data_IF_815225642024
#
_entry.id   IF_815225642024
#
_cell.length_a   1.000
_cell.length_b   1.000
_cell.length_c   1.000
_cell.angle_alpha   90.00
_cell.angle_beta   90.00
_cell.angle_gamma   90.00
#
_symmetry.space_group_name_H-M   'P 1'
#
loop_
_entity.id
_entity.type
_entity.pdbx_description
1 polymer ?
#
# COMPACT_ATOMS: atom_id res chain seq x y z
N UNK A 1 24.00 -42.16 75.49
CA UNK A 1 22.66 -41.36 75.02
C UNK A 1 23.19 -40.62 74.34
N UNK A 2 22.12 -40.67 73.48
CA UNK A 2 21.67 -40.02 71.85
C UNK A 2 21.62 -38.49 71.79
N UNK A 3 22.57 -37.78 70.90
CA UNK A 3 21.83 -36.38 70.45
C UNK A 3 22.39 -36.14 69.16
N UNK A 4 21.22 -36.07 68.70
CA UNK A 4 21.32 -35.64 66.40
C UNK A 4 21.88 -34.19 66.44
N UNK A 5 23.01 -34.27 65.40
CA UNK A 5 22.80 -33.05 64.73
C UNK A 5 22.19 -31.66 64.21
N UNK A 6 22.53 -30.23 63.79
CA UNK A 6 22.18 -29.45 62.77
C UNK A 6 23.70 -28.59 62.25
N UNK A 7 24.13 -28.34 61.31
CA UNK A 7 24.48 -27.68 60.51
C UNK A 7 23.98 -26.60 60.11
N UNK A 8 24.12 -25.63 60.62
CA UNK A 8 23.12 -24.59 59.43
C UNK A 8 23.65 -23.80 58.32
N UNK A 9 24.12 -24.00 57.01
CA UNK A 9 24.69 -23.20 56.17
C UNK A 9 23.81 -22.16 55.99
N UNK A 10 24.12 -21.07 55.97
CA UNK A 10 23.47 -19.96 55.70
C UNK A 10 24.00 -19.22 54.41
N UNK A 11 23.25 -19.58 53.31
CA UNK A 11 23.63 -19.40 52.28
C UNK A 11 22.55 -17.36 51.46
N UNK A 12 23.76 -16.74 51.69
CA UNK A 12 24.13 -15.95 51.02
C UNK A 12 22.49 -15.87 49.27
N UNK A 13 21.67 -15.26 49.76
CA UNK A 13 20.80 -14.81 49.04
C UNK A 13 20.83 -13.33 48.23
N UNK A 14 21.76 -12.65 47.06
CA UNK A 14 22.19 -11.44 46.77
C UNK A 14 21.07 -11.67 45.29
N UNK A 15 20.25 -10.39 45.30
CA UNK A 15 19.42 -9.91 44.50
C UNK A 15 19.62 -9.71 43.10
N UNK A 16 18.78 -10.05 42.15
CA UNK A 16 17.74 -8.55 41.56
C UNK A 16 16.60 -8.50 41.70
N UNK A 17 15.58 -7.36 42.06
CA UNK A 17 14.61 -6.93 41.32
C UNK A 17 14.72 -6.78 39.91
N UNK A 18 13.81 -7.75 39.09
CA UNK A 18 14.29 -7.33 37.41
C UNK A 18 12.52 -7.09 36.80
N UNK A 19 13.00 -5.91 36.41
CA UNK A 19 12.29 -4.89 35.83
C UNK A 19 11.44 -5.16 34.62
N UNK A 20 10.86 -4.96 34.30
CA UNK A 20 10.10 -5.38 33.05
C UNK A 20 10.10 -4.22 32.49
N UNK A 21 11.35 -4.00 31.39
CA UNK A 21 11.27 -3.37 29.91
C UNK A 21 10.81 -3.88 28.71
N UNK A 22 10.03 -3.94 28.37
CA UNK A 22 9.59 -3.79 27.05
C UNK A 22 9.24 -2.44 26.47
N UNK A 23 10.24 -2.23 25.52
CA UNK A 23 10.12 -0.42 24.73
C UNK A 23 10.16 -0.75 23.21
N UNK A 24 9.40 -0.58 22.61
CA UNK A 24 9.11 0.05 20.98
C UNK A 24 9.28 -0.91 19.98
N UNK A 25 8.87 -0.83 18.92
CA UNK A 25 8.28 0.05 17.80
C UNK A 25 7.15 -0.07 17.14
N UNK A 26 6.40 0.13 16.57
CA UNK A 26 5.06 0.85 15.58
C UNK A 26 4.08 1.15 16.10
N UNK A 27 4.49 2.60 16.05
CA UNK A 27 3.28 3.67 16.03
C UNK A 27 2.53 3.66 15.14
N UNK A 28 1.42 2.99 14.63
CA UNK A 28 -0.05 4.20 14.21
C UNK A 28 -1.32 3.14 14.13
N UNK A 29 -0.98 1.46 14.34
CA UNK A 29 -1.59 0.49 14.29
C UNK A 29 -2.14 -0.08 16.14
N UNK A 30 -3.29 -0.57 16.41
CA UNK A 30 -3.50 -0.92 17.73
C UNK A 30 -2.49 -1.81 18.11
N UNK A 31 -2.26 -1.81 19.56
CA UNK A 31 -1.48 -3.13 20.27
C UNK A 31 -2.59 -4.41 20.08
N UNK A 32 -0.96 -5.06 19.25
CA UNK A 32 -1.78 -6.46 19.03
C UNK A 32 -0.77 -7.52 20.33
N UNK A 33 -2.03 -7.89 20.87
CA UNK A 33 -1.39 -9.02 22.34
C UNK A 33 -0.66 -10.24 21.57
N UNK A 34 0.52 -10.44 21.20
CA UNK A 34 1.10 -12.01 21.45
C UNK A 34 0.97 -12.81 22.59
N UNK A 35 -0.33 -12.91 23.03
CA UNK A 35 -0.10 -14.22 23.98
C UNK A 35 -0.02 -15.57 23.93
N UNK A 36 1.20 -15.89 24.45
CA UNK A 36 1.89 -16.87 24.10
C UNK A 36 1.78 -17.78 25.45
N UNK A 37 0.72 -19.04 25.53
CA UNK A 37 0.24 -19.88 26.83
C UNK A 37 0.83 -21.38 26.26
N UNK A 38 0.76 -21.63 27.11
CA UNK A 38 1.13 -23.57 27.44
C UNK A 38 2.52 -23.90 27.55
N UNK A 39 3.53 -23.05 27.43
CA UNK A 39 5.02 -23.65 28.41
C UNK A 39 4.79 -24.39 29.32
N UNK A 40 4.92 -25.73 29.39
CA UNK A 40 5.68 -26.16 30.68
C UNK A 40 6.95 -26.70 30.74
N UNK A 41 7.05 -25.91 32.05
CA UNK A 41 8.63 -25.94 32.59
C UNK A 41 9.09 -27.37 33.42
N UNK A 42 9.57 -28.16 32.46
CA UNK A 42 9.17 -29.38 33.68
C UNK A 42 10.75 -29.60 34.44
N UNK A 43 10.21 -28.59 35.60
CA UNK A 43 11.51 -28.95 36.29
C UNK A 43 12.79 -28.16 36.01
N UNK A 44 12.69 -27.32 35.64
CA UNK A 44 14.34 -26.48 35.38
C UNK A 44 14.32 -25.31 35.84
N UNK A 45 14.77 -24.62 36.68
CA UNK A 45 14.81 -23.16 37.15
C UNK A 45 15.29 -22.21 36.33
N UNK A 46 16.05 -22.36 34.99
CA UNK A 46 16.85 -21.84 33.93
C UNK A 46 16.30 -22.22 32.65
N UNK A 47 14.95 -22.19 32.49
CA UNK A 47 14.97 -22.65 30.73
C UNK A 47 14.58 -20.98 30.07
N UNK A 48 15.85 -20.77 29.23
CA UNK A 48 15.38 -19.85 28.07
C UNK A 48 14.54 -20.35 26.96
N UNK A 49 13.03 -20.44 27.20
CA UNK A 49 12.27 -20.73 25.85
C UNK A 49 12.33 -20.00 24.80
N UNK A 50 12.82 -20.46 23.56
CA UNK A 50 12.71 -19.98 22.36
C UNK A 50 11.61 -19.54 21.78
N UNK A 51 10.89 -19.00 21.57
CA UNK A 51 9.79 -18.81 20.51
C UNK A 51 9.90 -17.93 19.45
N UNK A 52 9.85 -18.85 17.89
CA UNK A 52 10.08 -18.11 16.76
C UNK A 52 8.46 -17.66 16.18
N UNK A 53 8.59 -16.00 15.50
CA UNK A 53 7.80 -15.78 15.16
C UNK A 53 7.83 -15.40 13.56
N UNK A 54 6.68 -16.11 12.92
CA UNK A 54 7.32 -15.40 11.81
C UNK A 54 6.02 -14.88 10.65
N UNK A 55 6.50 -13.93 10.11
CA UNK A 55 5.46 -13.14 9.14
C UNK A 55 5.95 -12.49 7.73
N UNK A 56 5.38 -13.56 7.19
CA UNK A 56 5.42 -12.97 5.75
C UNK A 56 5.19 -11.89 5.06
N UNK A 57 5.49 -10.69 4.37
CA UNK A 57 5.40 -9.94 3.27
C UNK A 57 4.68 -10.50 2.84
N UNK A 58 3.18 -9.48 2.72
CA UNK A 58 2.00 -9.91 1.47
C UNK A 58 1.86 -8.24 0.73
N UNK A 59 1.90 -8.48 -0.84
CA UNK A 59 1.15 -7.79 -1.60
C UNK A 59 -0.17 -7.99 -2.04
N UNK A 60 -0.52 -7.12 -1.78
CA UNK A 60 -2.08 -7.19 -2.00
C UNK A 60 -2.69 -5.49 -2.82
N UNK A 61 -3.01 -5.45 -3.76
CA UNK A 61 -3.50 -4.86 -4.65
C UNK A 61 -4.99 -4.63 -5.00
N UNK A 62 -5.87 -3.95 -4.30
CA UNK A 62 -7.07 -4.01 -5.48
C UNK A 62 -7.29 -2.75 -5.73
N UNK A 63 -8.63 -2.97 -7.04
CA UNK A 63 -8.97 -2.21 -7.79
C UNK A 63 -10.56 -1.55 -7.71
N UNK A 64 -10.88 -0.37 -7.46
CA UNK A 64 -12.06 -0.25 -7.31
C UNK A 64 -12.72 -0.85 -8.90
N UNK A 65 -12.42 -0.57 -10.04
CA UNK A 65 -12.91 -1.23 -11.52
C UNK A 65 -11.68 -1.72 -12.47
N UNK A 66 -11.91 -2.31 -13.07
CA UNK A 66 -11.28 -3.11 -13.98
C UNK A 66 -10.43 -1.89 -15.76
N UNK A 67 -11.76 -1.25 -15.63
CA UNK A 67 -12.08 0.15 -16.88
C UNK A 67 -12.80 1.55 -16.72
N UNK A 68 -12.24 2.25 -16.83
CA UNK A 68 -12.83 3.81 -16.94
C UNK A 68 -13.54 4.05 -18.40
N UNK A 69 -14.83 4.37 -18.21
CA UNK A 69 -15.62 4.84 -19.21
C UNK A 69 -15.79 6.18 -18.95
N UNK A 70 -15.27 6.84 -20.11
CA UNK A 70 -15.13 8.46 -20.34
C UNK A 70 -16.39 9.05 -21.39
N UNK A 71 -17.61 8.18 -21.64
CA UNK A 71 -19.20 8.21 -22.03
C UNK A 71 -18.36 8.70 -23.56
N UNK A 72 -19.42 9.19 -24.60
CA UNK A 72 -19.07 9.83 -25.48
C UNK A 72 -18.16 10.91 -25.76
N UNK A 73 -17.07 11.01 -26.43
CA UNK A 73 -16.29 12.21 -26.45
C UNK A 73 -16.45 12.89 -27.84
N UNK A 74 -16.28 13.93 -28.01
CA UNK A 74 -16.19 14.87 -28.96
C UNK A 74 -15.11 15.10 -29.81
N UNK A 75 -14.67 15.42 -30.41
CA UNK A 75 -13.57 15.61 -31.51
C UNK A 75 -12.39 17.10 -30.70
N UNK A 76 -11.46 16.91 -30.47
CA UNK A 76 -11.04 18.41 -29.83
C UNK A 76 -10.95 18.62 -28.05
N UNK A 77 -11.80 18.14 -28.02
CA UNK A 77 -12.62 18.06 -25.96
C UNK A 77 -11.03 17.30 -25.29
N UNK A 78 -11.14 17.71 -24.31
CA UNK A 78 -10.80 16.81 -23.18
C UNK A 78 -11.34 16.77 -21.29
N UNK A 79 -11.24 15.27 -21.58
CA UNK A 79 -11.88 14.85 -20.60
C UNK A 79 -10.75 14.37 -19.40
N UNK A 80 -10.74 14.02 -18.06
CA UNK A 80 -10.12 13.48 -16.93
C UNK A 80 -11.22 13.52 -15.51
N UNK A 81 -10.30 12.43 -14.88
CA UNK A 81 -10.85 12.23 -14.09
C UNK A 81 -10.52 12.98 -12.78
N UNK A 82 -10.06 13.73 -12.45
CA UNK A 82 -9.88 15.25 -11.09
C UNK A 82 -10.78 15.63 -10.71
N UNK A 83 -11.62 15.61 -11.72
CA UNK A 83 -13.51 15.82 -10.65
C UNK A 83 -14.13 15.05 -10.51
N UNK A 84 -13.84 13.72 -10.04
CA UNK A 84 -14.45 12.62 -10.11
C UNK A 84 -15.48 12.07 -11.12
N UNK A 85 -15.44 12.69 -12.45
CA UNK A 85 -16.33 12.82 -13.21
C UNK A 85 -15.73 12.76 -14.86
N UNK A 86 -15.72 11.34 -15.31
CA UNK A 86 -15.46 9.86 -14.57
C UNK A 86 -14.75 10.12 -13.33
N UNK A 87 -15.27 8.92 -12.82
CA UNK A 87 -14.24 8.50 -11.00
C UNK A 87 -12.79 7.97 -11.91
N UNK A 88 -11.96 8.32 -11.08
CA UNK A 88 -10.43 8.01 -11.45
C UNK A 88 -10.57 6.27 -10.78
N UNK A 89 -9.47 5.54 -11.33
CA UNK A 89 -8.90 4.26 -10.62
C UNK A 89 -8.91 4.30 -9.29
N UNK A 90 -9.06 4.01 -8.34
CA UNK A 90 -8.73 3.39 -6.88
C UNK A 90 -8.02 2.23 -6.41
N UNK A 91 -6.75 2.27 -5.92
CA UNK A 91 -5.92 1.54 -5.59
C UNK A 91 -5.61 1.35 -4.57
N UNK A 92 -6.12 0.08 -3.74
CA UNK A 92 -5.99 0.06 -2.18
C UNK A 92 -4.71 -0.76 -1.89
N UNK A 93 -3.55 -0.57 -0.81
CA UNK A 93 -2.66 -1.53 -0.85
C UNK A 93 -3.57 -2.70 0.46
N UNK A 94 -3.88 -3.96 0.23
CA UNK A 94 -4.55 -4.26 1.37
C UNK A 94 -3.40 -5.53 1.57
N UNK A 95 -2.18 -5.28 1.34
CA UNK A 95 -1.17 -6.27 1.78
C UNK A 95 -0.43 -5.43 3.17
N UNK A 96 0.53 -6.06 3.71
CA UNK A 96 1.13 -5.55 5.06
C UNK A 96 2.15 -5.26 5.24
N UNK A 97 2.83 -4.48 3.98
CA UNK A 97 3.97 -3.86 3.56
C UNK A 97 3.61 -2.54 2.78
N UNK A 98 4.75 -1.63 2.72
CA UNK A 98 4.69 -0.59 1.78
C UNK A 98 4.72 -1.17 0.37
N UNK A 99 3.81 -0.61 -0.49
CA UNK A 99 4.23 -0.95 -2.12
C UNK A 99 4.64 0.35 -2.95
N UNK A 100 5.44 -0.26 -4.20
CA UNK A 100 5.46 0.19 -5.36
C UNK A 100 4.57 0.25 -6.63
N UNK A 101 4.28 1.39 -7.64
CA UNK A 101 3.25 0.68 -7.94
C UNK A 101 3.77 1.33 -9.66
N UNK A 102 3.46 0.52 -10.47
CA UNK A 102 3.86 1.06 -11.81
C UNK A 102 2.20 0.83 -13.01
N UNK A 103 2.41 1.34 -14.16
CA UNK A 103 1.00 1.71 -14.77
C UNK A 103 1.47 1.37 -16.17
N UNK A 104 0.93 0.74 -16.63
CA UNK A 104 1.23 1.01 -18.69
C UNK A 104 -0.41 0.82 -18.81
N UNK A 105 -0.47 1.19 -20.27
CA UNK A 105 -1.34 1.10 -21.10
C UNK A 105 -1.69 -0.12 -21.81
N UNK A 106 -2.82 -0.73 -21.44
CA UNK A 106 -2.78 -2.01 -22.75
C UNK A 106 -3.17 -1.89 -24.03
N UNK A 107 -4.16 -0.46 -24.34
CA UNK A 107 -4.10 -0.59 -25.74
C UNK A 107 -4.05 1.27 -25.88
N UNK A 108 -4.60 1.83 -26.94
CA UNK A 108 -4.85 3.71 -27.12
C UNK A 108 -6.06 3.33 -26.97
N UNK A 109 -7.26 4.21 -26.42
CA UNK A 109 -8.19 4.10 -26.50
C UNK A 109 -8.82 5.05 -27.60
N UNK A 110 -7.85 5.65 -28.50
CA UNK A 110 -7.97 5.88 -30.12
C UNK A 110 -7.50 5.62 -31.55
N UNK A 111 -8.35 5.76 -32.45
CA UNK A 111 -7.76 4.90 -33.60
C UNK A 111 -6.90 5.74 -34.91
N UNK A 112 -6.87 6.98 -34.61
CA UNK A 112 -6.46 8.17 -35.12
C UNK A 112 -5.04 8.76 -34.55
N UNK A 113 -4.26 9.77 -35.03
CA UNK A 113 -3.10 10.27 -34.63
C UNK A 113 -2.88 10.14 -33.10
N UNK A 114 -3.98 10.32 -32.36
CA UNK A 114 -4.06 10.10 -31.21
C UNK A 114 -4.07 8.20 -30.53
N UNK A 115 -3.16 7.82 -31.42
CA UNK A 115 -3.80 5.82 -31.24
C UNK A 115 -1.92 5.63 -30.79
N UNK A 116 -1.32 6.06 -30.63
CA UNK A 116 0.18 6.02 -30.72
C UNK A 116 0.71 6.04 -29.48
N UNK A 117 1.70 5.44 -29.31
CA UNK A 117 2.26 5.05 -27.65
C UNK A 117 2.84 6.62 -27.34
N UNK A 118 3.22 7.16 -26.00
CA UNK A 118 3.40 8.18 -25.99
C UNK A 118 3.03 9.90 -26.25
N UNK A 119 2.06 9.66 -26.62
CA UNK A 119 1.20 10.57 -27.36
C UNK A 119 0.65 11.21 -25.52
N UNK A 120 0.53 12.53 -25.85
CA UNK A 120 -0.10 13.46 -25.09
C UNK A 120 -1.68 13.72 -25.47
N UNK A 121 -2.43 12.87 -25.96
CA UNK A 121 -4.16 12.60 -26.29
C UNK A 121 -4.01 11.35 -25.08
N UNK A 122 -3.50 10.36 -23.94
CA UNK A 122 -3.75 9.63 -23.40
C UNK A 122 -2.93 10.07 -22.40
N UNK A 123 -2.99 10.18 -21.17
CA UNK A 123 -1.66 10.77 -20.09
C UNK A 123 -3.06 10.37 -18.28
N UNK A 124 -1.49 9.74 -17.70
CA UNK A 124 -1.55 9.72 -16.19
C UNK A 124 -1.33 10.49 -15.42
N UNK A 125 -1.54 10.59 -14.17
CA UNK A 125 -0.92 10.34 -12.66
C UNK A 125 -1.20 10.27 -11.47
N UNK A 126 -0.53 10.13 -10.39
CA UNK A 126 -1.33 9.78 -9.58
C UNK A 126 -1.63 10.83 -8.98
N UNK A 127 -2.62 10.58 -7.98
CA UNK A 127 -3.65 11.57 -7.36
C UNK A 127 -3.55 10.89 -5.72
N UNK A 128 -3.34 11.61 -4.62
CA UNK A 128 -4.57 11.49 -3.62
C UNK A 128 -5.90 11.12 -3.76
N UNK A 129 -6.31 10.23 -3.07
CA UNK A 129 -7.61 10.42 -2.86
C UNK A 129 -8.21 11.21 -2.58
N UNK A 130 -9.38 11.46 -2.81
CA UNK A 130 -10.50 12.78 -2.63
C UNK A 130 -11.29 12.61 -1.60
N UNK A 131 -11.56 13.95 -0.88
CA UNK A 131 -12.80 13.43 0.38
C UNK A 131 -13.64 12.54 0.11
N UNK A 132 -14.32 13.14 -1.45
CA UNK A 132 -15.45 12.74 -1.85
C UNK A 132 -15.17 10.93 -2.06
N UNK A 133 -14.01 10.50 -2.44
CA UNK A 133 -13.93 8.98 -2.16
C UNK A 133 -13.10 8.57 -1.20
N UNK A 134 -12.47 8.85 -0.59
CA UNK A 134 -11.78 8.44 0.87
C UNK A 134 -12.31 8.76 1.65
N UNK A 135 -13.48 9.40 2.02
CA UNK A 135 -14.49 9.99 3.11
C UNK A 135 -13.01 11.23 3.80
N UNK A 136 -11.93 10.85 4.40
CA UNK A 136 -11.00 12.09 5.01
C UNK A 136 -10.06 12.22 3.94
N UNK A 137 -9.45 13.39 3.58
CA UNK A 137 -8.58 13.85 1.92
C UNK A 137 -7.42 13.26 3.17
N UNK A 138 -6.65 12.42 2.59
CA UNK A 138 -5.21 11.92 2.99
C UNK A 138 -4.27 12.78 2.84
N UNK A 139 -3.33 13.55 3.47
CA UNK A 139 -2.55 14.29 3.03
C UNK A 139 -0.96 13.80 2.61
N UNK A 140 -0.83 12.81 3.30
CA UNK A 140 0.05 11.52 2.97
C UNK A 140 0.10 9.86 2.53
N UNK A 141 -0.53 9.34 1.81
CA UNK A 141 -0.80 8.02 1.65
C UNK A 141 0.21 7.24 1.18
N UNK A 142 1.27 8.14 -0.08
CA UNK A 142 2.55 7.37 -0.48
C UNK A 142 2.88 8.47 -0.82
N UNK A 143 4.78 8.17 -1.57
CA UNK A 143 6.15 9.12 -1.35
C UNK A 143 5.58 10.07 -3.13
N UNK A 144 4.74 11.27 -2.13
CA UNK A 144 4.49 12.46 -3.72
C UNK A 144 5.86 13.15 -4.44
N UNK A 145 6.97 12.71 -3.83
CA UNK A 145 8.03 13.43 -4.36
C UNK A 145 8.95 12.29 -5.39
N UNK A 146 8.19 10.87 -5.16
CA UNK A 146 9.16 9.50 -6.14
C UNK A 146 7.86 9.83 -6.95
N UNK A 147 7.29 9.70 -6.92
CA UNK A 147 5.60 9.60 -7.50
C UNK A 147 5.30 10.76 -9.11
N UNK A 148 4.81 9.90 -9.92
CA UNK A 148 3.99 10.74 -10.88
C UNK A 148 3.21 11.29 -10.42
N UNK A 149 3.45 13.01 -10.52
CA UNK A 149 2.12 13.97 -9.80
C UNK A 149 2.00 14.48 -10.41
N UNK A 150 2.17 14.79 -11.94
CA UNK A 150 1.82 15.91 -13.11
C UNK A 150 1.54 14.83 -14.47
N UNK A 151 0.74 15.21 -14.82
CA UNK A 151 0.61 14.15 -16.24
C UNK A 151 1.59 13.87 -16.83
N UNK A 152 1.53 12.26 -16.96
CA UNK A 152 2.53 12.01 -18.39
C UNK A 152 1.78 11.07 -19.12
N UNK A 153 2.64 11.29 -20.69
CA UNK A 153 2.01 10.33 -21.43
C UNK A 153 1.68 8.81 -21.31
N UNK A 154 1.00 8.09 -21.63
CA UNK A 154 0.90 6.96 -21.57
C UNK A 154 1.94 6.03 -22.43
N UNK A 155 2.35 4.54 -21.67
CA UNK A 155 2.93 3.93 -22.98
C UNK A 155 2.50 2.81 -22.51
N UNK A 156 3.04 1.97 -23.47
CA UNK A 156 3.18 0.23 -23.39
C UNK A 156 4.15 -0.58 -22.41
N UNK A 157 4.85 -0.05 -21.88
CA UNK A 157 5.87 -0.05 -20.88
C UNK A 157 5.92 0.85 -19.40
N UNK A 158 5.78 -0.74 -18.51
CA UNK A 158 5.77 -0.19 -16.81
C UNK A 158 6.53 1.20 -17.11
N UNK A 159 5.61 1.89 -16.59
CA UNK A 159 6.09 3.27 -15.86
C UNK A 159 5.76 3.59 -14.57
N UNK A 160 6.54 4.29 -13.54
CA UNK A 160 5.83 4.44 -12.46
C UNK A 160 4.88 5.31 -12.20
N UNK A 161 4.26 5.32 -11.15
CA UNK A 161 3.20 6.01 -10.92
C UNK A 161 3.26 6.10 -9.42
N UNK A 162 2.90 5.05 -8.19
CA UNK A 162 3.11 5.70 -6.80
C UNK A 162 4.25 4.69 -6.03
N UNK A 163 4.84 5.59 -5.30
CA UNK A 163 6.01 5.30 -4.58
C UNK A 163 5.46 5.35 -2.96
N UNK A 164 5.95 3.61 -2.66
CA UNK A 164 5.73 3.88 -1.68
C UNK A 164 4.31 4.16 -0.58
N UNK A 165 3.05 3.31 -1.49
CA UNK A 165 2.27 3.07 -0.95
C UNK A 165 1.59 2.66 0.39
N UNK A 166 0.87 3.34 1.21
CA UNK A 166 1.13 2.64 2.97
C UNK A 166 -0.08 1.43 3.03
N UNK A 167 0.02 0.81 3.76
CA UNK A 167 -0.92 -0.59 4.21
C UNK A 167 -1.71 0.03 5.63
N UNK A 168 -1.26 1.22 6.14
CA UNK A 168 -1.65 1.68 7.61
C UNK A 168 -3.08 1.81 6.83
N UNK A 169 -4.16 1.44 7.74
CA UNK A 169 -5.91 1.70 7.74
C UNK A 169 -5.76 3.17 7.92
N UNK A 170 -6.70 3.80 6.58
CA UNK A 170 -6.84 5.12 6.10
C UNK A 170 -5.90 5.79 5.18
N UNK A 171 -4.55 4.98 5.40
CA UNK A 171 -3.46 5.93 4.49
C UNK A 171 -3.22 4.58 3.13
N UNK A 172 -3.91 3.85 3.17
CA UNK A 172 -3.91 2.62 2.55
C UNK A 172 -4.46 3.13 0.83
N UNK A 173 -4.77 3.89 0.46
CA UNK A 173 -5.78 4.47 -0.87
C UNK A 173 -5.24 5.21 -1.31
N UNK A 174 -5.04 5.41 -2.58
CA UNK A 174 -4.58 6.35 -3.81
C UNK A 174 -5.20 6.34 -4.72
N UNK A 175 -5.32 7.43 -5.49
CA UNK A 175 -6.00 7.74 -7.20
C UNK A 175 -5.16 7.01 -8.16
N UNK A 176 -5.33 6.93 -9.26
CA UNK A 176 -4.53 6.72 -10.70
C UNK A 176 -5.30 7.80 -11.23
N UNK A 177 -5.14 8.56 -12.02
CA UNK A 177 -5.67 9.93 -12.30
C UNK A 177 -5.50 9.68 -14.11
N UNK A 178 -6.65 10.19 -14.75
CA UNK A 178 -6.25 9.56 -16.33
C UNK A 178 -6.84 11.06 -16.96
N UNK A 179 -6.30 11.44 -18.13
CA UNK A 179 -6.66 12.69 -18.79
C UNK A 179 -6.73 12.33 -20.64
N UNK A 180 -8.25 12.47 -20.95
CA UNK A 180 -7.65 11.85 -22.45
C UNK A 180 -8.14 13.49 -23.04
N UNK A 181 -7.37 13.32 -24.42
CA UNK A 181 -7.31 14.36 -25.18
C UNK A 181 -7.59 14.06 -26.43
N UNK A 182 -9.18 14.07 -26.77
CA UNK A 182 -9.88 13.49 -28.47
C UNK A 182 -9.14 14.34 -29.31
N UNK A 183 -7.90 13.66 -30.61
CA UNK A 183 -7.51 14.00 -31.21
C UNK A 183 -8.37 14.58 -32.28
N UNK A 184 -8.14 15.44 -33.38
CA UNK A 184 -9.15 16.38 -34.55
C UNK A 184 -9.21 14.86 -35.43
N UNK A 185 -9.20 14.24 -35.43
CA UNK A 185 -9.45 13.15 -36.42
C UNK A 185 -9.74 11.90 -36.21
N UNK A 186 -10.44 11.73 -34.71
CA UNK A 186 -10.59 10.46 -34.28
C UNK A 186 -12.60 10.56 -33.85
N UNK A 187 -12.75 10.35 -34.55
CA UNK A 187 -14.72 9.88 -34.53
C UNK A 187 -15.23 10.07 -33.42
N UNK A 188 -16.34 10.91 -33.30
CA UNK A 188 -17.29 10.88 -32.01
C UNK A 188 -17.37 9.41 -31.93
N UNK A 189 -17.66 9.08 -30.38
CA UNK A 189 -17.90 7.78 -29.53
C UNK A 189 -17.45 7.90 -28.31
N UNK A 190 -17.90 6.45 -28.13
CA UNK A 190 -17.70 6.27 -26.24
C UNK A 190 -16.01 6.07 -26.61
N UNK A 191 -15.46 6.33 -25.35
CA UNK A 191 -14.04 5.98 -25.31
C UNK A 191 -14.33 5.34 -23.88
N UNK A 192 -13.85 3.94 -23.61
CA UNK A 192 -12.77 3.25 -21.90
C UNK A 192 -12.05 2.83 -22.48
N UNK A 193 -11.24 2.86 -21.37
CA UNK A 193 -9.99 2.38 -20.95
C UNK A 193 -9.46 1.52 -20.04
N UNK A 194 -8.70 0.31 -20.43
CA UNK A 194 -8.14 -0.43 -20.17
C UNK A 194 -6.71 -0.70 -19.79
N UNK A 195 -6.34 -0.38 -18.27
CA UNK A 195 -4.55 -0.28 -17.73
C UNK A 195 -4.31 -1.37 -16.92
N UNK A 196 -3.06 -1.94 -16.86
CA UNK A 196 -2.49 -2.73 -15.95
C UNK A 196 -1.43 -1.76 -15.20
N UNK A 197 -1.79 -2.34 -14.03
CA UNK A 197 -1.07 -1.50 -12.45
C UNK A 197 -0.28 -3.09 -12.30
N UNK A 198 0.42 -2.94 -12.01
CA UNK A 198 1.88 -4.00 -11.27
C UNK A 198 2.36 -3.25 -9.59
N UNK A 199 1.96 -4.04 -8.56
CA UNK A 199 2.47 -3.67 -7.74
C UNK A 199 3.70 -4.63 -7.16
N UNK A 200 4.97 -4.13 -6.36
CA UNK A 200 5.71 -4.30 -6.03
C UNK A 200 6.49 -3.90 -4.46
N UNK A 201 7.03 -4.92 -3.92
CA UNK A 201 7.50 -4.23 -2.56
C UNK A 201 8.51 -2.89 -2.73
N UNK A 202 8.33 -1.71 -1.99
CA UNK A 202 9.08 -0.57 -1.86
C UNK A 202 10.24 -0.86 -2.29
N UNK A 203 11.36 -0.48 -2.76
CA UNK A 203 12.71 -0.52 -2.70
C UNK A 203 13.53 0.58 -2.13
#
# INVERSE_FOLDING_TARGET
MQGKIKTNIAILAIIPTVLIVIILILSSMGSFNISLSGFTTAGANNTTLMASVNVSETITLSLSAATINFGSLVQGTANNTTNDAPNPFILVNGGNIGIDLTIKMNQSPFNGTGSGNNTNTFRFKAGNCSTAVCGTGNTSVFNWGSSQTSFQNFTTVAQNLIKNLSYTSGNDIAEAELLLSVPSDESTGTKSVAITFTASKTE
#
